data_IF_550645835197
#
_entry.id   IF_550645835197
#
_cell.length_a   1.000
_cell.length_b   1.000
_cell.length_c   1.000
_cell.angle_alpha   90.00
_cell.angle_beta   90.00
_cell.angle_gamma   90.00
#
_symmetry.space_group_name_H-M   'P 1'
#
loop_
_entity.id
_entity.type
_entity.pdbx_description
1 polymer ?
#
# COMPACT_ATOMS: atom_id res chain seq x y z
N UNK A 1 58.71 -55.63 18.26
CA UNK A 1 58.33 -53.95 18.41
C UNK A 1 57.87 -53.98 17.19
N UNK A 2 56.85 -53.99 17.54
CA UNK A 2 55.42 -53.93 17.03
C UNK A 2 53.81 -53.79 17.56
N UNK A 3 54.18 -53.68 19.08
CA UNK A 3 52.92 -53.31 19.44
C UNK A 3 52.84 -51.86 20.52
N UNK A 4 53.90 -50.73 20.17
CA UNK A 4 54.07 -49.75 20.98
C UNK A 4 53.27 -48.55 19.66
N UNK A 5 53.47 -48.57 18.74
CA UNK A 5 53.00 -48.10 17.30
C UNK A 5 51.28 -48.09 17.08
N UNK A 6 50.47 -48.89 17.69
CA UNK A 6 49.15 -48.75 17.14
C UNK A 6 48.18 -48.34 18.61
N UNK A 7 48.72 -48.15 19.98
CA UNK A 7 48.35 -47.41 20.84
C UNK A 7 48.03 -46.51 20.65
N UNK A 8 49.09 -45.09 19.73
CA UNK A 8 49.61 -43.84 19.46
C UNK A 8 48.63 -43.80 18.41
N UNK A 9 48.49 -44.55 17.68
CA UNK A 9 47.53 -43.56 16.42
C UNK A 9 46.32 -43.60 16.59
N UNK A 10 45.60 -44.82 18.12
CA UNK A 10 44.26 -44.41 17.83
C UNK A 10 43.92 -43.48 19.36
N UNK A 11 44.89 -43.11 19.76
CA UNK A 11 44.99 -42.00 20.98
C UNK A 11 45.00 -40.41 20.43
N UNK A 12 45.61 -40.44 19.32
CA UNK A 12 45.55 -39.12 18.46
C UNK A 12 44.56 -39.09 17.63
N UNK A 13 43.73 -40.15 16.86
CA UNK A 13 42.53 -40.00 16.12
C UNK A 13 41.81 -39.67 17.08
N UNK A 14 41.29 -39.64 18.22
CA UNK A 14 40.70 -39.43 19.56
C UNK A 14 40.30 -37.71 19.76
N UNK A 15 42.02 -37.06 19.76
CA UNK A 15 42.34 -36.01 19.88
C UNK A 15 42.19 -34.86 18.59
N UNK A 16 42.16 -35.59 18.34
CA UNK A 16 41.54 -34.47 16.68
C UNK A 16 40.47 -34.72 16.66
N UNK A 17 39.63 -35.65 16.84
CA UNK A 17 37.94 -35.62 16.54
C UNK A 17 37.62 -34.69 17.69
N UNK A 18 37.93 -34.61 18.68
CA UNK A 18 37.64 -34.03 20.03
C UNK A 18 37.84 -32.46 19.68
N UNK A 19 38.98 -32.29 19.37
CA UNK A 19 39.33 -30.83 18.35
C UNK A 19 38.04 -30.22 17.12
N UNK A 20 37.66 -31.26 16.60
CA UNK A 20 36.52 -30.89 15.33
C UNK A 20 35.42 -30.55 15.87
N UNK A 21 35.03 -31.02 16.95
CA UNK A 21 33.83 -30.99 17.34
C UNK A 21 33.78 -29.50 18.19
N UNK A 22 34.91 -29.29 19.21
CA UNK A 22 34.95 -27.76 19.45
C UNK A 22 34.98 -27.01 18.62
N UNK A 23 35.78 -27.08 17.68
CA UNK A 23 36.07 -25.92 16.45
C UNK A 23 34.72 -25.43 16.08
N UNK A 24 33.51 -26.67 15.78
CA UNK A 24 32.24 -26.60 15.18
C UNK A 24 31.38 -25.90 16.05
N UNK A 25 31.57 -26.65 17.61
CA UNK A 25 30.47 -25.19 18.69
C UNK A 25 31.60 -23.99 18.39
N UNK A 26 32.36 -23.74 18.32
CA UNK A 26 32.72 -22.56 18.23
C UNK A 26 32.15 -21.48 17.23
N UNK A 27 32.13 -22.32 15.98
CA UNK A 27 31.88 -21.45 14.72
C UNK A 27 30.26 -21.52 15.10
N UNK A 28 29.30 -22.48 15.01
CA UNK A 28 28.10 -22.50 15.87
C UNK A 28 27.58 -21.33 16.63
N UNK A 29 28.48 -20.81 17.64
CA UNK A 29 28.67 -19.85 18.95
C UNK A 29 28.73 -18.40 17.90
N UNK A 30 29.40 -18.59 17.15
CA UNK A 30 29.62 -17.19 16.51
C UNK A 30 28.78 -16.77 15.55
N UNK A 31 28.00 -17.74 14.47
CA UNK A 31 26.81 -17.80 14.04
C UNK A 31 25.72 -17.28 14.72
N UNK A 32 25.31 -17.76 15.82
CA UNK A 32 24.02 -17.11 16.92
C UNK A 32 24.39 -15.88 17.53
N UNK A 33 25.94 -15.59 17.41
CA UNK A 33 26.11 -13.97 17.99
C UNK A 33 26.09 -13.05 16.81
N UNK A 34 26.57 -13.18 15.51
CA UNK A 34 25.86 -12.55 14.34
C UNK A 34 24.34 -12.68 13.99
N UNK A 35 23.86 -13.30 14.14
CA UNK A 35 22.43 -13.93 13.75
C UNK A 35 21.50 -12.68 14.86
N UNK A 36 21.80 -12.61 15.87
CA UNK A 36 21.91 -11.64 17.10
C UNK A 36 21.99 -9.65 16.86
N UNK A 37 23.19 -9.73 16.52
CA UNK A 37 23.29 -8.47 16.09
C UNK A 37 23.29 -8.00 15.31
N UNK A 38 22.28 -9.16 13.88
CA UNK A 38 21.90 -8.84 12.63
C UNK A 38 20.11 -8.04 12.75
N UNK A 39 19.49 -8.78 13.59
CA UNK A 39 18.32 -8.74 14.59
C UNK A 39 18.23 -7.15 15.39
N UNK A 40 19.37 -7.29 15.93
CA UNK A 40 19.15 -5.48 16.19
C UNK A 40 18.93 -4.82 15.14
N UNK A 41 19.98 -4.68 14.61
CA UNK A 41 20.23 -3.38 13.53
C UNK A 41 18.99 -3.84 12.31
N UNK A 42 18.50 -4.76 12.12
CA UNK A 42 17.08 -4.39 11.31
C UNK A 42 15.69 -4.02 12.17
N UNK A 43 15.69 -3.81 13.33
CA UNK A 43 14.77 -3.55 14.51
C UNK A 43 15.12 -1.96 14.58
N UNK A 44 16.19 -1.25 14.29
CA UNK A 44 16.95 -0.48 14.45
C UNK A 44 16.57 0.80 13.18
N UNK A 45 16.59 0.10 11.71
CA UNK A 45 16.31 0.56 10.95
C UNK A 45 14.98 0.79 10.67
N UNK A 46 14.01 -0.50 11.44
CA UNK A 46 12.83 -0.64 11.01
C UNK A 46 12.32 1.13 11.83
N UNK A 47 12.99 1.26 12.75
CA UNK A 47 12.50 2.42 14.09
C UNK A 47 12.94 3.44 13.48
N UNK A 48 14.50 3.97 12.54
CA UNK A 48 14.25 4.89 12.16
C UNK A 48 13.59 5.10 10.82
N UNK A 49 13.15 3.75 10.00
CA UNK A 49 12.19 4.38 8.62
C UNK A 49 11.17 4.91 9.16
N UNK A 50 10.09 4.55 10.20
CA UNK A 50 8.57 4.59 11.09
C UNK A 50 9.19 6.44 11.60
N UNK A 51 10.41 6.68 12.18
CA UNK A 51 10.58 8.69 12.23
C UNK A 51 10.11 9.24 10.93
N UNK A 52 11.09 8.67 10.20
CA UNK A 52 11.29 9.67 8.72
C UNK A 52 10.08 9.85 7.95
N UNK A 53 9.10 9.14 7.95
CA UNK A 53 7.75 9.36 7.65
C UNK A 53 7.28 10.72 8.16
N UNK A 54 6.97 11.40 6.59
CA UNK A 54 6.21 13.06 7.27
C UNK A 54 4.99 12.95 8.01
N UNK A 55 5.19 13.81 9.00
CA UNK A 55 3.95 14.07 9.61
C UNK A 55 3.13 14.33 9.03
N UNK A 56 1.41 13.56 9.42
CA UNK A 56 0.52 14.30 8.38
C UNK A 56 0.44 15.27 8.43
N UNK A 57 0.54 16.42 7.29
CA UNK A 57 -0.05 17.69 7.26
C UNK A 57 0.61 18.79 6.44
N UNK A 58 0.58 18.65 5.36
CA UNK A 58 0.43 19.42 4.12
C UNK A 58 0.01 18.75 2.97
N UNK A 59 -1.72 19.49 2.61
CA UNK A 59 -2.39 18.72 1.29
C UNK A 59 -2.18 19.68 0.28
N UNK A 60 -1.18 18.84 -0.69
CA UNK A 60 -0.94 19.33 -2.00
C UNK A 60 -2.10 19.06 -2.61
N UNK A 61 -2.49 20.31 -3.23
CA UNK A 61 -3.60 20.16 -4.43
C UNK A 61 -3.20 20.15 -5.45
N UNK A 62 -3.35 18.58 -6.49
CA UNK A 62 -3.43 18.59 -7.81
C UNK A 62 -4.48 19.29 -8.39
N UNK A 63 -4.74 20.23 -8.86
CA UNK A 63 -5.64 20.79 -9.75
C UNK A 63 -5.31 19.91 -11.30
N UNK A 64 -6.00 19.63 -11.32
CA UNK A 64 -6.88 18.22 -13.30
C UNK A 64 -8.78 19.30 -13.03
N UNK A 65 -8.25 19.89 -14.56
CA UNK A 65 -9.84 20.59 -15.05
C UNK A 65 -11.17 19.47 -15.18
N UNK A 66 -12.12 19.88 -14.69
CA UNK A 66 -13.10 19.27 -14.47
C UNK A 66 -14.18 19.31 -16.08
N UNK A 67 -14.56 18.77 -17.43
CA UNK A 67 -14.95 19.02 -18.61
C UNK A 67 -16.48 18.97 -17.88
N UNK A 68 -17.26 19.93 -18.25
CA UNK A 68 -18.73 20.23 -18.44
C UNK A 68 -19.10 19.25 -19.02
N UNK A 69 -20.16 18.21 -18.91
CA UNK A 69 -20.79 17.90 -20.04
C UNK A 69 -22.45 18.89 -19.25
N UNK A 70 -22.88 19.48 -20.23
CA UNK A 70 -24.11 19.84 -20.01
C UNK A 70 -25.41 19.31 -20.62
N UNK A 71 -26.01 18.72 -19.99
CA UNK A 71 -27.24 17.97 -20.53
C UNK A 71 -28.51 18.07 -19.38
N UNK A 72 -29.21 19.42 -19.77
CA UNK A 72 -30.40 19.78 -19.29
C UNK A 72 -31.56 19.09 -19.94
N UNK A 73 -32.36 18.27 -19.71
CA UNK A 73 -34.06 18.07 -20.54
C UNK A 73 -34.72 18.57 -19.44
N UNK A 74 -35.77 19.86 -20.44
CA UNK A 74 -36.60 21.07 -19.65
C UNK A 74 -37.96 19.98 -19.82
N UNK A 75 -38.55 19.83 -19.41
CA UNK A 75 -39.80 19.76 -18.40
C UNK A 75 -40.73 20.79 -18.14
N UNK A 76 -41.36 20.98 -19.22
CA UNK A 76 -43.00 21.42 -18.92
C UNK A 76 -43.96 21.51 -18.26
N UNK A 77 -43.84 21.67 -17.22
CA UNK A 77 -45.23 21.41 -15.93
C UNK A 77 -46.10 22.62 -15.99
N UNK A 78 -47.33 22.36 -16.87
CA UNK A 78 -48.70 23.05 -16.50
C UNK A 78 -48.70 23.38 -15.49
N UNK A 79 -48.62 24.86 -14.44
CA UNK A 79 -49.72 24.92 -13.24
C UNK A 79 -51.00 25.34 -13.40
N UNK A 80 -51.80 24.59 -13.47
CA UNK A 80 -53.42 25.36 -13.49
C UNK A 80 -53.61 25.96 -12.02
N UNK A 81 -53.89 27.18 -11.98
CA UNK A 81 -54.46 27.91 -10.58
C UNK A 81 -55.82 27.12 -9.92
N UNK A 82 -56.53 26.46 -8.95
CA UNK A 82 -57.63 26.51 -8.35
C UNK A 82 -57.06 26.36 -6.54
N UNK A 83 -57.93 28.24 -6.43
CA UNK A 83 -57.63 28.49 -5.26
C UNK A 83 -58.94 27.77 -4.60
N UNK A 84 -58.09 27.16 -2.72
CA UNK A 84 -58.93 26.63 -2.11
C UNK A 84 -57.71 27.10 -0.53
N UNK A 85 -58.90 27.97 -0.78
CA UNK A 85 -58.37 28.56 1.00
C UNK A 85 -58.79 27.71 2.44
N UNK A 86 -57.55 26.93 2.57
CA UNK A 86 -58.01 26.18 3.83
C UNK A 86 -56.81 26.59 4.98
N UNK A 87 -56.74 27.52 5.91
CA UNK A 87 -55.37 27.31 7.18
C UNK A 87 -55.29 26.42 7.47
N UNK A 88 -53.61 26.55 7.35
CA UNK A 88 -52.85 25.14 8.11
C UNK A 88 -52.49 25.75 9.14
N UNK A 89 -52.68 24.87 10.11
CA UNK A 89 -52.52 24.98 11.88
C UNK A 89 -51.24 25.08 11.52
N UNK A 90 -50.48 26.02 11.96
CA UNK A 90 -48.71 25.98 12.04
C UNK A 90 -48.26 25.07 12.84
N UNK A 91 -47.70 24.35 12.08
CA UNK A 91 -46.45 23.17 12.13
C UNK A 91 -44.91 24.11 12.66
N UNK A 92 -44.54 24.02 13.74
CA UNK A 92 -43.70 25.29 13.71
C UNK A 92 -42.54 24.71 13.00
N UNK A 93 -42.19 25.11 11.98
CA UNK A 93 -40.88 24.79 11.01
C UNK A 93 -39.87 25.02 11.77
N UNK A 94 -38.31 24.93 11.59
CA UNK A 94 -37.54 24.75 11.91
C UNK A 94 -37.29 25.69 11.09
N UNK A 95 -36.44 27.28 12.28
CA UNK A 95 -35.98 28.40 11.78
C UNK A 95 -35.09 28.25 11.14
N UNK A 96 -34.42 29.10 10.25
CA UNK A 96 -33.09 28.96 9.50
C UNK A 96 -32.02 29.73 10.19
N UNK A 97 -30.71 28.97 10.89
CA UNK A 97 -29.53 29.64 11.37
C UNK A 97 -29.23 30.95 11.18
N UNK A 98 -29.38 32.07 12.27
CA UNK A 98 -28.86 33.47 11.56
C UNK A 98 -27.79 33.42 11.11
N UNK A 99 -26.95 34.16 9.84
CA UNK A 99 -25.94 33.97 9.62
C UNK A 99 -24.49 34.73 10.37
N UNK A 100 -23.55 34.35 9.88
CA UNK A 100 -22.09 34.79 10.63
C UNK A 100 -22.36 36.30 10.92
N UNK A 101 -22.45 36.92 9.85
CA UNK A 101 -22.56 38.54 10.01
C UNK A 101 -23.28 39.07 10.95
N UNK A 102 -24.57 38.49 11.03
CA UNK A 102 -25.86 38.65 12.10
C UNK A 102 -24.74 38.67 13.19
N UNK A 103 -24.44 37.49 13.61
CA UNK A 103 -23.78 36.89 14.62
C UNK A 103 -23.02 38.01 15.39
N UNK A 104 -21.97 37.84 14.32
CA UNK A 104 -20.81 39.73 14.53
C UNK A 104 -21.14 40.52 14.64
N UNK A 105 -22.14 41.10 14.15
CA UNK A 105 -22.53 41.99 14.68
C UNK A 105 -23.44 42.53 15.95
N UNK A 106 -23.93 41.48 16.11
CA UNK A 106 -24.44 40.91 18.00
C UNK A 106 -23.26 41.43 18.73
N UNK A 107 -22.13 40.64 18.77
CA UNK A 107 -21.21 40.42 19.57
C UNK A 107 -20.68 42.08 19.25
N UNK A 108 -20.47 42.79 18.42
CA UNK A 108 -19.87 43.75 18.12
C UNK A 108 -20.76 45.16 19.18
N UNK A 109 -21.61 45.48 18.71
CA UNK A 109 -22.74 45.93 19.43
C UNK A 109 -23.19 45.60 21.21
N UNK A 110 -22.22 44.40 21.71
CA UNK A 110 -22.58 43.95 22.86
C UNK A 110 -21.32 44.79 23.25
N UNK A 111 -20.07 44.56 22.61
CA UNK A 111 -18.72 45.08 23.46
C UNK A 111 -18.81 46.94 23.03
N UNK A 112 -19.17 47.50 22.43
CA UNK A 112 -20.04 48.80 22.65
C UNK A 112 -20.54 48.89 23.57
N UNK A 113 -21.39 48.29 24.33
CA UNK A 113 -21.69 48.40 25.89
C UNK A 113 -23.53 48.79 25.09
N UNK A 114 -24.34 48.30 24.38
CA UNK A 114 -25.83 48.40 24.25
C UNK A 114 -26.26 46.83 25.18
N UNK A 115 -27.50 47.15 25.58
CA UNK A 115 -28.32 46.34 26.36
C UNK A 115 -28.87 45.10 25.10
N UNK A 116 -28.92 43.84 25.50
CA UNK A 116 -29.35 43.00 24.46
C UNK A 116 -31.09 43.29 24.58
N UNK A 117 -31.81 43.93 25.13
CA UNK A 117 -32.85 44.50 24.11
C UNK A 117 -33.36 45.47 23.41
N UNK A 118 -31.97 45.96 23.48
CA UNK A 118 -31.85 47.05 22.30
C UNK A 118 -31.22 46.48 21.21
N UNK A 119 -30.30 45.59 21.08
CA UNK A 119 -29.50 44.88 20.15
C UNK A 119 -30.41 44.00 19.32
N UNK A 120 -31.90 43.25 20.07
CA UNK A 120 -32.43 42.65 19.91
C UNK A 120 -33.79 43.71 18.69
N UNK A 121 -34.04 44.34 19.42
CA UNK A 121 -34.98 45.63 18.67
C UNK A 121 -34.42 45.92 17.09
N UNK A 122 -33.08 46.31 17.39
CA UNK A 122 -32.49 47.03 16.49
C UNK A 122 -32.09 45.93 15.10
N UNK A 123 -31.94 44.42 15.54
CA UNK A 123 -31.37 43.70 14.40
C UNK A 123 -32.22 42.75 14.08
N UNK A 124 -33.43 43.19 14.42
CA UNK A 124 -34.81 42.22 14.56
C UNK A 124 -34.92 40.48 15.07
N UNK A 125 -33.91 40.14 16.44
CA UNK A 125 -33.89 39.16 16.99
C UNK A 125 -34.14 38.79 18.38
N UNK A 126 -34.94 38.22 18.36
CA UNK A 126 -35.00 37.85 19.82
C UNK A 126 -34.23 38.07 20.73
N UNK A 127 -34.77 38.71 22.39
CA UNK A 127 -33.90 39.31 23.26
C UNK A 127 -33.23 37.53 23.46
N UNK A 128 -33.78 36.26 23.81
CA UNK A 128 -32.98 35.19 23.95
C UNK A 128 -32.18 34.39 23.17
N UNK A 129 -32.15 35.16 21.75
CA UNK A 129 -31.43 34.77 20.96
C UNK A 129 -30.07 35.19 20.79
N UNK A 130 -30.16 36.41 21.45
CA UNK A 130 -28.84 37.68 21.52
C UNK A 130 -28.72 37.27 22.75
N UNK A 131 -29.22 37.12 23.96
CA UNK A 131 -28.30 36.65 25.20
C UNK A 131 -27.80 35.36 25.32
N UNK A 132 -28.16 33.96 24.17
CA UNK A 132 -27.55 33.06 23.96
C UNK A 132 -25.99 33.46 23.34
N UNK A 133 -26.11 34.12 22.01
CA UNK A 133 -24.74 34.53 21.24
C UNK A 133 -24.10 34.44 22.09
N UNK A 134 -24.20 36.05 23.46
CA UNK A 134 -23.63 36.46 23.53
C UNK A 134 -22.89 35.95 24.76
N UNK A 135 -23.65 34.98 25.27
CA UNK A 135 -22.86 33.62 26.74
C UNK A 135 -22.39 32.54 25.73
N UNK A 136 -22.61 32.25 24.59
CA UNK A 136 -21.45 31.72 23.93
C UNK A 136 -19.98 32.17 23.87
N UNK A 137 -20.55 33.79 23.06
CA UNK A 137 -19.21 34.29 23.03
C UNK A 137 -18.54 34.86 24.31
N UNK A 138 -18.84 34.54 25.39
CA UNK A 138 -18.22 34.72 26.62
C UNK A 138 -17.46 33.59 26.91
N UNK A 139 -18.36 32.97 26.44
CA UNK A 139 -17.67 30.96 27.01
C UNK A 139 -16.64 31.00 26.34
N UNK A 140 -16.50 30.69 24.88
CA UNK A 140 -15.92 30.17 23.81
C UNK A 140 -14.65 31.41 22.99
N UNK A 141 -15.45 32.20 22.81
CA UNK A 141 -14.66 33.51 22.36
C UNK A 141 -14.81 33.60 21.00
N UNK A 142 -15.92 32.75 20.24
CA UNK A 142 -16.61 32.56 18.76
C UNK A 142 -18.11 33.09 18.81
N UNK A 143 -18.32 33.16 17.73
CA UNK A 143 -19.37 33.49 17.11
C UNK A 143 -19.84 32.43 15.85
N UNK A 144 -19.34 31.51 15.51
CA UNK A 144 -18.97 30.11 14.74
C UNK A 144 -19.82 29.43 15.44
N UNK A 145 -20.75 28.94 14.40
CA UNK A 145 -21.58 27.52 14.95
C UNK A 145 -20.37 26.14 15.29
N UNK A 146 -20.73 25.37 16.61
CA UNK A 146 -19.81 24.57 17.05
C UNK A 146 -20.77 23.43 16.08
N UNK A 147 -19.66 22.29 15.99
CA UNK A 147 -19.73 21.29 15.32
C UNK A 147 -20.93 20.49 16.37
N UNK A 148 -22.02 19.59 15.67
CA UNK A 148 -22.49 18.99 16.51
C UNK A 148 -21.98 18.05 16.91
N UNK A 149 -22.79 17.29 18.17
CA UNK A 149 -22.10 15.97 19.15
C UNK A 149 -22.32 14.79 18.02
N UNK A 150 -23.08 14.67 17.03
CA UNK A 150 -23.62 13.75 15.77
C UNK A 150 -24.33 12.60 16.82
N UNK A 151 -24.59 11.41 15.91
CA UNK A 151 -24.97 10.40 16.33
C UNK A 151 -23.82 9.64 17.45
N UNK A 152 -23.90 8.94 18.66
CA UNK A 152 -22.96 8.15 19.31
C UNK A 152 -22.41 7.08 18.31
N UNK A 153 -20.94 6.93 18.47
CA UNK A 153 -20.65 5.80 17.32
C UNK A 153 -21.09 4.07 17.81
N UNK A 154 -21.70 3.44 17.47
CA UNK A 154 -21.98 1.49 17.35
C UNK A 154 -20.39 1.01 18.35
N UNK A 155 -19.26 1.40 17.84
CA UNK A 155 -18.23 0.79 18.48
C UNK A 155 -17.62 1.58 19.22
N UNK A 156 -17.28 1.23 20.42
CA UNK A 156 -16.41 2.03 21.05
C UNK A 156 -15.22 2.27 20.75
N UNK A 157 -14.19 3.14 21.15
CA UNK A 157 -13.06 3.63 21.11
C UNK A 157 -12.18 2.07 20.89
N UNK A 158 -12.53 1.39 22.18
CA UNK A 158 -11.95 0.42 22.55
C UNK A 158 -11.93 -0.95 21.51
N UNK A 159 -13.65 -0.87 21.18
CA UNK A 159 -13.65 -1.93 19.48
C UNK A 159 -12.88 -1.17 18.40
N UNK A 160 -12.68 0.20 18.59
CA UNK A 160 -11.60 0.13 17.01
C UNK A 160 -10.75 -0.01 17.22
N UNK A 161 -9.50 0.10 18.29
CA UNK A 161 -8.50 -0.36 18.43
C UNK A 161 -7.98 -1.92 18.72
N UNK A 162 -9.19 -2.44 19.37
CA UNK A 162 -8.98 -3.81 18.74
C UNK A 162 -9.15 -4.30 17.23
N UNK A 163 -10.05 -4.05 16.30
CA UNK A 163 -10.01 -3.96 14.91
C UNK A 163 -8.87 -3.96 14.34
N UNK A 164 -8.47 -2.77 14.56
CA UNK A 164 -7.21 -2.35 14.25
C UNK A 164 -5.92 -2.82 14.44
N UNK A 165 -5.76 -3.54 15.54
CA UNK A 165 -4.81 -4.38 16.14
C UNK A 165 -4.92 -6.06 15.40
N UNK A 166 -6.50 -6.01 15.43
CA UNK A 166 -6.11 -7.46 14.48
C UNK A 166 -6.08 -7.47 12.81
N UNK A 167 -6.32 -6.53 12.78
CA UNK A 167 -6.12 -6.42 11.02
C UNK A 167 -4.27 -6.10 11.07
N UNK A 168 -3.54 -5.57 11.89
CA UNK A 168 -2.49 -5.65 11.85
C UNK A 168 -1.24 -6.37 12.13
N UNK A 169 -2.08 -7.00 13.07
CA UNK A 169 -1.21 -8.82 13.03
C UNK A 169 -1.34 -9.57 12.01
N UNK A 170 -2.94 -9.99 11.19
CA UNK A 170 -3.33 -10.19 10.29
C UNK A 170 -3.62 -9.50 9.16
N UNK A 171 -3.29 -8.99 8.43
CA UNK A 171 -3.72 -7.98 7.57
C UNK A 171 -4.89 -8.80 6.15
N UNK A 172 -4.63 -10.47 6.71
CA UNK A 172 -5.65 -10.99 5.42
C UNK A 172 -6.93 -11.21 6.05
N UNK A 173 -7.49 -10.59 7.73
CA UNK A 173 -8.32 -11.02 7.61
C UNK A 173 -9.55 -10.11 7.12
N UNK A 174 -10.50 -10.67 7.07
CA UNK A 174 -11.92 -10.19 5.91
C UNK A 174 -12.34 -9.38 7.49
N UNK A 175 -13.51 -8.76 6.28
CA UNK A 175 -14.40 -7.61 6.79
C UNK A 175 -15.80 -8.57 7.59
N UNK A 176 -16.20 -9.69 7.23
CA UNK A 176 -16.90 -10.79 7.28
C UNK A 176 -16.52 -11.58 8.57
N UNK A 177 -15.17 -12.15 8.74
CA UNK A 177 -14.62 -12.36 10.01
C UNK A 177 -14.34 -11.13 11.36
N UNK A 178 -14.42 -9.84 10.74
CA UNK A 178 -14.01 -8.65 11.91
C UNK A 178 -16.08 -8.37 12.19
N UNK A 179 -16.78 -8.30 11.56
CA UNK A 179 -18.21 -8.32 11.91
C UNK A 179 -18.72 -9.68 12.25
N UNK A 180 -18.28 -10.83 12.53
CA UNK A 180 -18.71 -11.75 13.16
C UNK A 180 -18.04 -11.82 14.79
N UNK A 181 -16.74 -11.72 14.98
CA UNK A 181 -15.89 -11.17 15.98
C UNK A 181 -16.63 -10.05 17.18
N UNK A 182 -17.09 -9.00 16.30
CA UNK A 182 -18.37 -7.93 17.16
C UNK A 182 -19.71 -8.46 17.41
N UNK A 183 -20.02 -9.57 16.11
CA UNK A 183 -21.32 -9.69 17.02
C UNK A 183 -21.57 -10.84 17.86
N UNK A 184 -20.08 -12.09 17.98
CA UNK A 184 -19.50 -12.66 19.29
C UNK A 184 -19.64 -11.90 20.31
N UNK A 185 -19.06 -10.64 20.12
CA UNK A 185 -19.04 -9.54 21.41
C UNK A 185 -20.11 -9.17 21.79
N UNK A 186 -21.07 -9.60 21.09
CA UNK A 186 -22.50 -8.69 21.25
C UNK A 186 -22.88 -7.58 20.41
N UNK A 187 -21.99 -6.84 19.43
CA UNK A 187 -21.87 -5.55 18.64
C UNK A 187 -22.20 -6.25 17.61
N UNK A 188 -23.28 -5.78 16.97
CA UNK A 188 -24.08 -5.96 15.35
C UNK A 188 -23.55 -4.49 14.71
N UNK A 189 -22.89 -5.11 14.23
CA UNK A 189 -22.66 -4.34 12.86
C UNK A 189 -22.53 -4.36 11.29
N UNK A 190 -22.56 -3.83 10.26
CA UNK A 190 -22.65 -4.05 8.83
C UNK A 190 -21.40 -4.04 8.53
N UNK A 191 -20.97 -4.58 7.42
CA UNK A 191 -19.33 -4.46 6.46
C UNK A 191 -18.71 -3.08 6.10
N UNK A 192 -19.89 -2.06 5.83
CA UNK A 192 -19.71 -1.01 5.46
C UNK A 192 -19.18 -0.21 6.60
N UNK A 193 -19.46 -0.09 8.05
CA UNK A 193 -19.47 0.34 8.82
C UNK A 193 -18.04 0.15 9.42
N UNK A 194 -17.39 -1.54 9.38
CA UNK A 194 -16.05 -1.71 9.74
C UNK A 194 -15.37 -0.94 8.23
N UNK A 195 -14.97 -1.21 7.14
CA UNK A 195 -14.77 -0.60 6.46
C UNK A 195 -14.78 0.94 6.32
N UNK A 196 -15.60 1.53 6.73
CA UNK A 196 -15.19 2.85 7.01
C UNK A 196 -14.44 3.49 8.32
N UNK A 197 -15.01 2.69 9.38
CA UNK A 197 -13.77 2.52 10.84
C UNK A 197 -12.34 2.16 10.01
N UNK A 198 -11.89 1.65 9.37
CA UNK A 198 -10.61 0.91 8.78
C UNK A 198 -10.11 1.76 8.17
N UNK A 199 -10.54 2.94 7.03
CA UNK A 199 -10.50 4.13 6.54
C UNK A 199 -10.37 5.18 6.85
N UNK A 200 -10.99 5.13 8.00
CA UNK A 200 -10.77 6.38 9.22
C UNK A 200 -9.36 6.23 10.12
N UNK A 201 -8.84 5.00 9.89
CA UNK A 201 -7.74 4.52 10.89
C UNK A 201 -6.54 4.27 9.57
N UNK A 202 -6.85 4.96 8.33
CA UNK A 202 -5.60 5.22 7.43
C UNK A 202 -5.70 3.49 6.54
N UNK A 203 -6.01 2.51 6.55
CA UNK A 203 -6.03 1.00 6.05
C UNK A 203 -6.86 0.95 5.01
N UNK A 204 -6.44 0.15 3.95
CA UNK A 204 -7.19 0.71 2.57
C UNK A 204 -7.32 -1.20 2.56
N UNK A 205 -8.26 -1.42 1.79
CA UNK A 205 -7.91 -2.92 1.21
C UNK A 205 -7.33 -2.78 -0.13
N UNK A 206 -6.28 -3.43 -0.55
CA UNK A 206 -5.61 -3.32 -1.56
C UNK A 206 -4.77 -4.95 -2.09
N UNK A 207 -4.49 -4.67 -3.46
CA UNK A 207 -4.15 -6.72 -4.10
C UNK A 207 -2.72 -6.84 -3.37
N UNK A 208 -2.34 -7.64 -2.75
CA UNK A 208 -1.07 -7.79 -2.44
C UNK A 208 -0.28 -8.23 -3.12
N UNK A 209 0.91 -7.84 -3.45
CA UNK A 209 1.95 -7.94 -4.55
C UNK A 209 2.41 -9.17 -5.10
N UNK A 210 2.56 -9.73 -5.71
CA UNK A 210 3.26 -10.73 -6.49
C UNK A 210 4.80 -11.03 -6.11
N UNK A 211 5.19 -11.79 -5.13
CA UNK A 211 6.73 -11.46 -5.17
C UNK A 211 7.34 -12.73 -5.00
N UNK A 212 8.65 -13.40 -5.95
CA UNK A 212 9.12 -14.35 -5.48
C UNK A 212 9.06 -14.85 -4.26
N UNK A 213 8.70 -15.97 -3.90
CA UNK A 213 9.04 -16.69 -2.77
C UNK A 213 10.69 -17.20 -2.04
N UNK A 214 11.16 -16.22 -1.54
CA UNK A 214 13.08 -15.94 -1.06
C UNK A 214 13.26 -16.97 0.33
N UNK A 215 13.77 -17.86 0.43
CA UNK A 215 14.19 -18.47 2.10
C UNK A 215 15.07 -17.55 2.28
N UNK A 216 15.34 -17.91 3.50
CA UNK A 216 16.19 -16.47 3.88
C UNK A 216 17.65 -16.56 3.85
N UNK A 217 18.17 -17.79 3.21
CA UNK A 217 19.79 -17.84 2.88
C UNK A 217 19.66 -17.31 1.38
N UNK A 218 18.38 -17.22 0.40
CA UNK A 218 18.85 -16.36 -0.54
C UNK A 218 18.78 -14.74 -0.34
N UNK A 219 17.87 -14.72 1.08
CA UNK A 219 17.57 -12.63 1.33
C UNK A 219 19.29 -12.80 1.46
N UNK A 220 19.86 -13.09 2.85
CA UNK A 220 21.15 -12.83 2.91
C UNK A 220 22.27 -13.10 1.86
N UNK A 221 22.14 -13.86 1.18
CA UNK A 221 23.65 -14.11 -0.68
C UNK A 221 22.57 -12.63 -1.03
N UNK A 222 21.40 -12.01 -1.49
CA UNK A 222 21.05 -10.92 -2.46
C UNK A 222 21.84 -9.68 -1.65
N UNK A 223 21.24 -10.02 0.23
CA UNK A 223 21.81 -8.36 0.47
C UNK A 223 23.04 -8.49 0.12
N UNK A 224 24.02 -9.60 0.97
CA UNK A 224 25.48 -9.38 0.69
C UNK A 224 25.94 -8.90 -0.31
N UNK A 225 25.26 -9.60 -1.04
CA UNK A 225 25.84 -9.29 -2.99
C UNK A 225 25.49 -7.45 -3.19
N UNK A 226 24.39 -7.21 -2.93
CA UNK A 226 24.05 -5.61 -2.59
C UNK A 226 24.95 -4.64 -2.32
N UNK A 227 25.45 -5.21 -1.01
CA UNK A 227 25.87 -4.19 0.02
C UNK A 227 27.79 -4.58 -0.55
N UNK A 228 28.19 -5.25 -1.08
CA UNK A 228 29.25 -5.56 -1.23
C UNK A 228 29.86 -4.79 -2.86
N UNK A 229 28.77 -4.75 -3.82
CA UNK A 229 28.58 -4.02 -4.83
C UNK A 229 27.42 -2.35 -5.07
N UNK A 230 27.68 -1.91 -3.26
CA UNK A 230 26.93 -0.81 -3.50
C UNK A 230 27.56 0.20 -3.79
N UNK A 231 29.02 0.63 -3.65
CA UNK A 231 30.30 1.87 -3.73
C UNK A 231 30.89 1.45 -4.87
N UNK A 232 30.45 0.48 -5.89
CA UNK A 232 31.22 0.20 -7.07
C UNK A 232 31.17 1.29 -7.89
N UNK A 233 31.99 1.32 -8.46
CA UNK A 233 32.21 2.82 -9.75
C UNK A 233 31.36 2.09 -10.79
N UNK A 234 31.12 3.74 -11.75
CA UNK A 234 30.34 3.45 -12.63
C UNK A 234 30.86 2.67 -14.10
N UNK A 235 32.18 2.57 -13.63
CA UNK A 235 33.41 1.73 -14.95
C UNK A 235 32.92 0.50 -15.09
N UNK A 236 32.42 -0.06 -13.43
CA UNK A 236 32.97 -1.65 -13.34
C UNK A 236 31.18 -2.13 -14.02
N UNK A 237 30.44 -0.99 -13.64
CA UNK A 237 28.82 -1.84 -14.17
C UNK A 237 29.21 -1.05 -16.01
N UNK A 238 29.67 -0.46 -16.44
CA UNK A 238 29.48 -0.49 -18.41
C UNK A 238 30.54 -1.40 -18.64
N UNK A 239 31.11 -2.26 -17.70
CA UNK A 239 31.82 -3.87 -18.39
C UNK A 239 30.93 -5.12 -18.02
N UNK A 240 29.86 -4.59 -17.27
CA UNK A 240 28.80 -5.51 -17.03
C UNK A 240 27.82 -6.16 -18.08
N UNK A 241 27.88 -7.18 -18.76
CA UNK A 241 26.47 -7.91 -19.71
C UNK A 241 25.48 -8.59 -18.69
N UNK A 242 23.90 -8.01 -19.02
CA UNK A 242 22.79 -8.86 -18.32
C UNK A 242 22.64 -9.14 -19.16
N UNK A 243 22.47 -11.09 -19.29
CA UNK A 243 21.28 -11.84 -19.87
C UNK A 243 20.56 -12.41 -19.46
N UNK A 244 19.63 -12.64 -19.98
CA UNK A 244 18.23 -13.50 -19.42
C UNK A 244 17.50 -14.15 -20.46
N UNK A 245 16.72 -15.05 -20.21
CA UNK A 245 15.78 -15.83 -20.94
C UNK A 245 14.47 -14.88 -20.50
N UNK A 246 13.44 -14.95 -21.68
CA UNK A 246 12.17 -14.49 -21.62
C UNK A 246 11.41 -15.28 -22.28
N UNK A 247 10.04 -15.78 -21.85
CA UNK A 247 8.93 -16.63 -22.25
C UNK A 247 7.85 -16.09 -22.61
N UNK A 248 7.80 -16.07 -23.63
CA UNK A 248 6.55 -15.36 -24.24
C UNK A 248 5.35 -16.07 -24.77
N UNK A 249 4.49 -16.57 -24.13
CA UNK A 249 3.09 -16.66 -24.03
C UNK A 249 2.19 -15.73 -25.50
N UNK A 250 2.19 -17.01 -26.56
CA UNK A 250 1.08 -16.55 -27.36
C UNK A 250 -0.19 -16.16 -27.03
N UNK A 251 -0.95 -17.24 -26.27
CA UNK A 251 -2.13 -17.33 -25.95
C UNK A 251 -2.09 -17.46 -24.16
N UNK A 252 -2.73 -16.74 -23.56
CA UNK A 252 -2.68 -16.60 -21.73
C UNK A 252 -2.55 -15.13 -21.33
N UNK A 253 -3.23 -14.37 -21.92
CA UNK A 253 -3.12 -12.94 -21.11
C UNK A 253 -3.79 -13.29 -19.91
N UNK A 254 -2.84 -13.03 -18.84
CA UNK A 254 -2.98 -13.15 -17.34
C UNK A 254 -4.02 -11.36 -16.80
N UNK A 255 -4.23 -10.78 -18.04
CA UNK A 255 -5.14 -9.48 -17.60
C UNK A 255 -6.26 -9.92 -17.44
N UNK A 256 -6.78 -9.07 -16.11
CA UNK A 256 -8.54 -9.65 -16.05
C UNK A 256 -9.12 -8.39 -16.96
N UNK A 257 -9.61 -9.21 -18.01
CA UNK A 257 -10.47 -8.28 -18.81
C UNK A 257 -11.86 -8.49 -18.70
N UNK A 258 -12.12 -6.88 -17.99
CA UNK A 258 -13.92 -6.64 -17.46
C UNK A 258 -14.29 -6.28 -18.74
N UNK A 259 -15.94 -7.47 -18.80
CA UNK A 259 -16.55 -6.72 -20.12
C UNK A 259 -18.02 -6.47 -19.71
N UNK A 260 -18.27 -5.47 -20.38
CA UNK A 260 -19.68 -4.93 -19.54
C UNK A 260 -20.98 -5.73 -20.67
N UNK A 261 -21.75 -6.54 -20.42
CA UNK A 261 -22.86 -7.44 -20.40
C UNK A 261 -23.84 -6.95 -19.91
N UNK A 262 -24.93 -8.00 -20.58
CA UNK A 262 -26.30 -7.82 -19.94
C UNK A 262 -26.92 -9.21 -19.27
N UNK A 263 -27.73 -9.24 -18.17
CA UNK A 263 -28.29 -10.46 -17.73
C UNK A 263 -27.97 -11.53 -18.77
N UNK A 264 -27.62 -12.22 -18.24
CA UNK A 264 -27.84 -13.66 -19.65
C UNK A 264 -26.88 -13.69 -20.34
N UNK A 265 -25.64 -12.86 -21.05
CA UNK A 265 -25.06 -12.84 -22.00
C UNK A 265 -23.70 -13.20 -21.66
N UNK A 266 -23.86 -14.12 -20.92
CA UNK A 266 -22.11 -14.84 -20.38
C UNK A 266 -21.59 -15.54 -21.46
N UNK A 267 -21.91 -16.32 -22.06
CA UNK A 267 -21.37 -17.41 -23.08
C UNK A 267 -21.63 -16.76 -24.05
N UNK A 268 -21.77 -15.71 -24.66
CA UNK A 268 -21.51 -15.20 -25.87
C UNK A 268 -19.99 -14.59 -26.33
N UNK A 269 -19.92 -15.28 -27.15
CA UNK A 269 -18.31 -15.11 -28.09
C UNK A 269 -17.53 -14.35 -27.63
N UNK A 270 -18.40 -12.78 -27.84
CA UNK A 270 -18.14 -11.83 -27.75
C UNK A 270 -17.80 -11.47 -26.13
N UNK A 271 -18.27 -11.83 -25.58
CA UNK A 271 -18.13 -11.69 -24.09
C UNK A 271 -17.22 -13.07 -23.20
N UNK A 272 -17.05 -13.76 -23.81
CA UNK A 272 -16.13 -14.65 -23.49
C UNK A 272 -14.44 -14.33 -24.34
N UNK A 273 -13.45 -14.83 -22.82
CA UNK A 273 -12.47 -15.04 -23.71
C UNK A 273 -11.28 -16.38 -23.52
N UNK A 274 -11.28 -16.69 -25.15
CA UNK A 274 -11.03 -18.09 -25.23
C UNK A 274 -9.27 -18.52 -24.41
N UNK A 275 -9.59 -19.72 -23.64
CA UNK A 275 -8.82 -20.33 -22.77
C UNK A 275 -8.36 -21.38 -23.29
N UNK A 276 -6.99 -21.72 -23.92
CA UNK A 276 -7.18 -23.23 -24.31
C UNK A 276 -6.15 -23.60 -23.35
N UNK A 277 -6.46 -25.29 -22.80
CA UNK A 277 -6.39 -25.92 -22.09
C UNK A 277 -5.02 -26.27 -21.38
N UNK A 278 -4.07 -27.13 -22.49
CA UNK A 278 -2.78 -26.48 -22.63
C UNK A 278 -1.60 -26.42 -24.01
N UNK A 279 -0.65 -26.09 -24.10
CA UNK A 279 0.11 -25.69 -25.29
C UNK A 279 -0.21 -24.64 -26.00
N UNK A 280 -0.75 -23.11 -25.57
CA UNK A 280 -0.72 -22.00 -26.24
C UNK A 280 0.22 -21.54 -26.42
N UNK A 281 1.58 -22.22 -27.04
CA UNK A 281 2.55 -21.80 -28.08
C UNK A 281 3.26 -20.75 -27.02
N UNK A 282 4.66 -20.34 -26.82
CA UNK A 282 5.14 -19.94 -26.42
C UNK A 282 6.86 -19.47 -27.21
N UNK A 283 7.10 -18.69 -27.46
CA UNK A 283 8.32 -17.97 -27.99
C UNK A 283 9.22 -17.79 -27.45
N UNK A 284 10.10 -18.89 -26.47
CA UNK A 284 11.87 -18.46 -25.77
C UNK A 284 12.20 -17.62 -27.00
N UNK A 285 13.11 -16.65 -25.76
CA UNK A 285 14.16 -15.49 -26.54
C UNK A 285 14.85 -15.07 -25.31
N UNK A 286 16.24 -15.33 -26.07
CA UNK A 286 17.31 -15.20 -25.67
C UNK A 286 17.73 -14.00 -25.50
N UNK A 287 18.40 -12.81 -24.62
CA UNK A 287 18.69 -11.60 -25.10
C UNK A 287 19.95 -10.56 -23.47
N UNK A 288 20.46 -9.68 -24.39
CA UNK A 288 21.37 -9.70 -23.19
C UNK A 288 21.71 -8.38 -23.37
N UNK A 289 21.89 -7.05 -22.40
CA UNK A 289 21.43 -5.74 -22.05
C UNK A 289 23.22 -5.33 -21.45
N UNK A 290 23.64 -4.43 -22.13
CA UNK A 290 24.39 -3.61 -21.48
C UNK A 290 24.42 -2.13 -21.56
N UNK A 291 25.52 -1.51 -20.49
CA UNK A 291 25.39 -0.14 -20.59
C UNK A 291 25.70 0.60 -22.19
N UNK A 292 26.36 0.38 -23.23
CA UNK A 292 26.34 0.88 -24.60
C UNK A 292 25.04 0.06 -25.13
N UNK A 293 24.28 -0.54 -24.91
CA UNK A 293 22.95 -0.74 -25.73
C UNK A 293 22.55 -2.18 -25.21
N UNK A 294 21.43 -2.69 -26.06
CA UNK A 294 21.17 -3.84 -26.03
C UNK A 294 21.37 -4.97 -27.12
N UNK A 295 21.63 -5.81 -26.86
CA UNK A 295 22.42 -7.08 -27.29
C UNK A 295 21.38 -7.74 -28.60
N UNK A 296 21.78 -8.09 -29.43
CA UNK A 296 20.76 -9.66 -30.59
C UNK A 296 20.22 -10.32 -29.77
N UNK A 297 18.73 -10.45 -30.01
CA UNK A 297 17.46 -10.68 -29.42
C UNK A 297 17.51 -12.13 -30.37
N UNK A 298 17.58 -13.08 -29.40
CA UNK A 298 17.78 -14.42 -30.18
C UNK A 298 16.69 -15.89 -30.04
N UNK A 299 15.99 -16.11 -31.01
CA UNK A 299 14.86 -17.20 -30.74
C UNK A 299 14.99 -18.73 -30.27
N UNK A 300 15.37 -19.47 -29.87
CA UNK A 300 15.20 -19.77 -29.18
C UNK A 300 14.34 -21.30 -29.16
N UNK A 301 14.51 -21.97 -30.48
CA UNK A 301 13.54 -23.37 -30.99
C UNK A 301 13.12 -24.32 -30.00
N UNK A 302 13.83 -24.35 -28.91
CA UNK A 302 13.96 -25.82 -28.19
C UNK A 302 13.84 -25.15 -26.92
N UNK A 303 13.99 -26.00 -25.81
CA UNK A 303 14.11 -25.90 -24.33
C UNK A 303 15.88 -25.62 -24.27
N UNK A 304 16.16 -23.98 -23.64
CA UNK A 304 17.22 -23.85 -23.59
C UNK A 304 18.61 -25.23 -22.51
N UNK A 305 19.47 -25.62 -23.39
CA UNK A 305 20.65 -26.38 -22.76
C UNK A 305 22.01 -25.61 -22.24
N UNK A 306 22.45 -25.86 -22.03
CA UNK A 306 23.95 -25.57 -21.30
C UNK A 306 24.75 -25.34 -22.67
N UNK A 307 24.81 -26.41 -23.45
CA UNK A 307 25.73 -26.54 -24.97
C UNK A 307 24.91 -25.43 -25.67
N UNK A 308 23.42 -25.25 -26.42
CA UNK A 308 23.18 -23.94 -26.57
C UNK A 308 23.50 -22.72 -26.52
N UNK A 309 23.80 -23.12 -24.84
CA UNK A 309 23.83 -21.04 -24.21
C UNK A 309 25.34 -20.93 -24.21
N UNK A 310 26.18 -21.95 -24.02
CA UNK A 310 27.54 -21.44 -24.67
C UNK A 310 27.65 -21.11 -26.13
N UNK A 311 27.07 -22.10 -27.06
CA UNK A 311 26.84 -21.59 -28.65
C UNK A 311 26.49 -20.27 -28.88
N UNK A 312 25.18 -19.70 -27.77
CA UNK A 312 24.89 -18.85 -28.19
C UNK A 312 25.49 -17.46 -27.96
N UNK A 313 26.47 -17.57 -26.68
CA UNK A 313 27.54 -16.75 -26.32
C UNK A 313 28.41 -16.52 -26.74
N UNK A 314 28.89 -17.32 -27.48
CA UNK A 314 30.01 -17.47 -28.70
C UNK A 314 29.69 -17.37 -29.92
N UNK A 315 28.73 -17.50 -30.47
CA UNK A 315 28.38 -16.76 -31.56
C UNK A 315 28.25 -15.40 -31.29
N UNK A 316 27.37 -14.65 -30.47
CA UNK A 316 26.81 -13.72 -30.64
C UNK A 316 27.62 -12.80 -29.34
N UNK A 317 29.41 -12.87 -29.24
CA UNK A 317 29.97 -12.01 -28.20
C UNK A 317 28.78 -10.91 -28.19
N UNK A 318 28.99 -10.37 -26.72
CA UNK A 318 28.01 -9.20 -26.90
C UNK A 318 28.82 -7.96 -27.56
N UNK A 319 28.47 -7.10 -28.05
CA UNK A 319 29.24 -6.50 -29.21
C UNK A 319 30.15 -5.18 -28.45
N UNK A 320 31.41 -6.07 -27.78
CA UNK A 320 32.43 -5.51 -27.38
C UNK A 320 33.45 -5.18 -28.25
N UNK A 321 33.35 -5.37 -29.29
CA UNK A 321 34.77 -5.60 -30.27
C UNK A 321 34.48 -4.26 -30.96
N UNK A 322 34.68 -2.84 -30.49
CA UNK A 322 35.15 -1.56 -30.76
C UNK A 322 36.08 -0.96 -29.74
N UNK A 323 36.27 -1.86 -28.66
CA UNK A 323 37.42 -1.60 -28.05
C UNK A 323 37.97 -2.26 -26.46
N UNK A 324 37.91 -3.41 -26.67
CA UNK A 324 38.91 -3.95 -25.33
C UNK A 324 39.67 -5.15 -26.23
N UNK A 325 40.65 -4.21 -26.11
CA UNK A 325 42.11 -5.56 -26.35
C UNK A 325 42.30 -6.26 -24.88
N UNK A 326 42.58 -7.55 -24.66
CA UNK A 326 42.95 -8.11 -23.78
C UNK A 326 42.18 -8.47 -22.46
N UNK A 327 41.68 -9.57 -22.17
CA UNK A 327 41.80 -10.62 -21.08
C UNK A 327 41.61 -10.08 -20.11
N UNK A 328 40.24 -10.17 -19.49
CA UNK A 328 39.97 -10.96 -18.16
C UNK A 328 38.12 -11.34 -18.33
N UNK A 329 37.40 -12.73 -18.45
CA UNK A 329 36.27 -12.66 -18.27
C UNK A 329 35.73 -13.08 -16.27
N UNK A 330 35.27 -12.47 -15.48
CA UNK A 330 35.34 -12.78 -14.10
C UNK A 330 33.83 -12.86 -14.62
N UNK A 331 33.13 -14.27 -15.04
CA UNK A 331 32.32 -15.29 -15.24
C UNK A 331 31.71 -14.46 -13.90
N UNK A 332 30.76 -13.90 -12.81
CA UNK A 332 30.01 -14.65 -12.13
C UNK A 332 28.90 -15.32 -12.48
N UNK A 333 28.68 -16.35 -11.85
CA UNK A 333 27.19 -16.66 -11.88
C UNK A 333 26.64 -16.80 -11.16
N UNK A 334 25.57 -16.44 -10.73
CA UNK A 334 24.41 -16.03 -9.44
C UNK A 334 23.54 -17.69 -9.33
#
# INVERSE_FOLDING_TARGET
MTLDQDFRSETLDQVEQGKEEEEEKQEEAKEKEEDEEQEEDYSQIEQRRFESLPKPGVAFERNEPRVQSGFTVKYKRHLSTTSNSQTPNSTMAKTKELSKDTRNKIVDLHQAGKTESAIGKQLGVKKSTVGAIIRKWKTYKTTDNLPRSGAPCKISPRGVKMITRTVSKNPRTTRGDLVNDLQRAGTKVTKATISNILRRQGLKSCSARRVPLLKPVHVRARLKFAREHLDDPEEDWENVIWSDETKIELFGKNSTCRVWRRKNAELHPKNTIPTVKHGGGNIMLWGCISAKGPGRLIRVKERMNGAMYREILSKNPPSISKGIEDETWLGLSA
#
